data_IF_044580074697
#
_entry.id   IF_044580074697
#
_cell.length_a   1.000
_cell.length_b   1.000
_cell.length_c   1.000
_cell.angle_alpha   90.00
_cell.angle_beta   90.00
_cell.angle_gamma   90.00
#
_symmetry.space_group_name_H-M   'P 1'
#
loop_
_entity.id
_entity.type
_entity.pdbx_description
1 polymer ?
#
# COMPACT_ATOMS: atom_id res chain seq x y z
N UNK A 1 7.75 10.46 9.10
CA UNK A 1 6.99 9.52 9.64
C UNK A 1 6.12 9.28 9.25
N UNK A 2 5.62 7.70 8.27
CA UNK A 2 4.45 7.93 7.16
C UNK A 2 3.81 6.63 7.25
N UNK A 3 2.72 6.61 7.54
CA UNK A 3 1.87 5.04 7.71
C UNK A 3 1.16 5.19 6.35
N UNK A 4 2.04 5.71 5.21
CA UNK A 4 1.39 5.35 3.56
C UNK A 4 2.20 4.48 3.25
N UNK A 5 1.60 3.19 2.34
CA UNK A 5 2.27 2.60 1.52
C UNK A 5 2.37 3.28 0.18
N UNK A 6 3.36 3.19 -0.42
CA UNK A 6 3.78 3.69 -1.83
C UNK A 6 4.43 2.60 -2.57
N UNK A 7 3.33 2.54 -3.50
CA UNK A 7 3.66 1.20 -4.87
C UNK A 7 4.46 2.09 -6.08
N UNK A 8 5.09 2.28 -6.51
CA UNK A 8 5.71 2.69 -7.47
C UNK A 8 6.62 2.08 -8.48
N UNK A 9 6.92 1.92 -9.65
CA UNK A 9 7.84 1.00 -10.19
C UNK A 9 7.92 2.24 -11.94
N UNK A 10 9.49 1.92 -12.54
CA UNK A 10 9.95 2.51 -13.20
C UNK A 10 9.51 1.83 -14.15
N UNK A 11 9.46 2.51 -15.21
CA UNK A 11 7.62 1.87 -16.37
C UNK A 11 8.43 2.35 -17.86
N UNK A 12 9.72 3.21 -17.78
CA UNK A 12 10.60 3.58 -18.93
C UNK A 12 10.79 2.99 -20.18
N UNK A 13 11.64 1.53 -19.42
CA UNK A 13 11.91 0.85 -20.66
C UNK A 13 11.09 0.10 -21.24
N UNK A 14 9.60 0.01 -20.15
CA UNK A 14 9.13 -1.50 -20.73
C UNK A 14 7.67 -0.94 -22.12
N UNK A 15 7.21 -2.01 -22.83
CA UNK A 15 6.54 -1.62 -23.99
C UNK A 15 5.20 -1.58 -23.14
N UNK A 16 4.05 -1.08 -24.22
CA UNK A 16 2.33 -0.32 -23.90
C UNK A 16 1.79 -1.90 -23.51
N UNK A 17 2.26 -2.83 -23.30
CA UNK A 17 1.35 -4.01 -23.03
C UNK A 17 1.80 -3.92 -21.66
N UNK A 18 3.09 -3.88 -21.42
CA UNK A 18 3.78 -4.67 -19.95
C UNK A 18 3.47 -3.13 -19.51
N UNK A 19 3.44 -1.81 -19.42
CA UNK A 19 2.57 -0.52 -18.77
C UNK A 19 1.57 -0.81 -18.15
N UNK A 20 0.63 -1.14 -19.49
CA UNK A 20 -0.83 -1.73 -18.93
C UNK A 20 -0.83 -2.77 -17.82
N UNK A 21 -0.24 -3.35 -18.24
CA UNK A 21 -0.37 -4.59 -17.05
C UNK A 21 0.33 -4.26 -15.86
N UNK A 22 1.44 -3.92 -15.96
CA UNK A 22 2.03 -3.37 -14.37
C UNK A 22 1.13 -2.13 -13.43
N UNK A 23 0.26 -1.37 -14.49
CA UNK A 23 -0.61 -0.71 -13.95
C UNK A 23 -1.64 -1.15 -13.29
N UNK A 24 -2.53 -2.09 -13.97
CA UNK A 24 -3.49 -3.23 -13.85
C UNK A 24 -3.37 -3.93 -12.29
N UNK A 25 -1.85 -4.69 -12.02
CA UNK A 25 -0.91 -5.05 -10.70
C UNK A 25 -0.96 -4.53 -10.00
N UNK A 26 -0.29 -3.21 -9.89
CA UNK A 26 -0.35 -2.18 -8.59
C UNK A 26 -1.55 -1.76 -8.32
N UNK A 27 -2.59 -1.42 -9.04
CA UNK A 27 -3.67 -0.74 -8.83
C UNK A 27 -4.25 -2.29 -7.80
N UNK A 28 -4.57 -3.14 -7.99
CA UNK A 28 -4.90 -4.46 -7.77
C UNK A 28 -4.21 -4.81 -6.34
N UNK A 29 -3.12 -4.91 -6.15
CA UNK A 29 -1.95 -4.82 -5.04
C UNK A 29 -2.33 -4.16 -4.27
N UNK A 30 -3.00 -2.27 -4.67
CA UNK A 30 -2.87 -1.67 -3.45
C UNK A 30 -4.74 -1.81 -2.67
N UNK A 31 -4.98 -2.33 -3.58
CA UNK A 31 -6.93 -2.31 -3.15
C UNK A 31 -6.14 -3.85 -2.21
N UNK A 32 -5.63 -4.95 -2.54
CA UNK A 32 -5.31 -5.48 -1.27
C UNK A 32 -4.89 -5.15 -0.10
N UNK A 33 -3.59 -4.33 -0.08
CA UNK A 33 -3.39 -3.96 1.30
C UNK A 33 -4.07 -2.69 1.62
N UNK A 34 -5.31 -2.01 0.92
CA UNK A 34 -6.32 -1.26 2.21
C UNK A 34 -7.70 -2.56 2.45
N UNK A 35 -7.64 -3.89 1.99
CA UNK A 35 -8.61 -4.77 2.33
C UNK A 35 -7.52 -4.75 3.98
N UNK A 36 -6.49 -5.65 3.60
CA UNK A 36 -5.62 -6.50 4.55
C UNK A 36 -5.48 -4.96 5.92
N UNK A 37 -5.70 -3.77 5.40
CA UNK A 37 -5.27 -2.77 6.60
C UNK A 37 -6.30 -2.67 7.28
N UNK A 38 -7.32 -2.57 6.48
CA UNK A 38 -9.20 -2.48 7.42
C UNK A 38 -8.99 -3.67 8.23
N UNK A 39 -8.82 -4.59 7.77
CA UNK A 39 -8.60 -6.36 8.75
C UNK A 39 -8.05 -6.23 10.49
N UNK A 40 -6.84 -5.70 9.81
CA UNK A 40 -5.70 -5.34 11.07
C UNK A 40 -6.01 -4.32 11.99
N UNK A 41 -6.56 -3.43 11.24
CA UNK A 41 -7.00 -1.76 12.19
C UNK A 41 -8.02 -2.19 12.96
N UNK A 42 -7.42 -1.73 14.73
CA UNK A 42 -8.52 -2.05 15.61
C UNK A 42 -9.97 -1.80 15.57
N UNK A 43 -10.96 -2.83 16.17
CA UNK A 43 -12.55 -2.54 15.82
C UNK A 43 -13.16 -1.12 16.21
N UNK A 44 -12.10 -1.09 17.28
CA UNK A 44 -12.84 0.73 18.78
C UNK A 44 -12.53 1.56 17.83
N UNK A 45 -11.84 1.57 16.42
CA UNK A 45 -11.47 3.11 16.03
C UNK A 45 -11.70 2.63 14.33
N UNK A 46 -13.14 2.56 14.46
CA UNK A 46 -14.22 2.15 13.27
C UNK A 46 -14.04 3.47 12.19
N UNK A 47 -13.71 4.46 12.70
CA UNK A 47 -13.32 5.59 11.86
C UNK A 47 -12.10 5.92 11.03
N UNK A 48 -10.80 5.19 11.91
CA UNK A 48 -9.50 4.65 11.21
C UNK A 48 -10.28 3.94 10.08
N UNK A 49 -10.99 2.86 10.52
CA UNK A 49 -10.69 1.38 9.33
C UNK A 49 -11.26 2.34 8.14
N UNK A 50 -12.46 2.81 8.41
CA UNK A 50 -13.24 3.22 7.04
C UNK A 50 -12.13 4.14 6.37
N UNK A 51 -11.36 4.99 7.10
CA UNK A 51 -11.24 6.11 6.29
C UNK A 51 -9.48 5.61 5.37
N UNK A 52 -9.13 4.35 5.53
CA UNK A 52 -7.84 4.00 4.71
C UNK A 52 -8.74 3.55 3.41
N UNK A 53 -7.89 4.01 2.67
CA UNK A 53 -7.97 4.04 0.81
C UNK A 53 -7.03 4.33 0.21
N UNK A 54 -6.99 4.15 -1.16
CA UNK A 54 -6.06 4.22 -1.92
C UNK A 54 -6.00 5.50 -3.10
N UNK A 55 -5.05 6.42 -3.75
CA UNK A 55 -4.72 7.38 -4.58
C UNK A 55 -4.14 6.70 -5.63
N UNK A 56 -4.75 7.09 -6.24
CA UNK A 56 -3.50 6.91 -7.64
C UNK A 56 -2.64 7.76 -8.10
N UNK A 57 -1.61 7.89 -8.18
CA UNK A 57 -0.28 9.14 -8.35
C UNK A 57 0.34 9.38 -9.44
N UNK A 58 -0.08 8.29 -10.22
CA UNK A 58 0.68 8.30 -11.75
C UNK A 58 0.39 6.79 -12.05
N UNK A 59 1.02 6.29 -13.37
CA UNK A 59 1.04 5.09 -13.98
C UNK A 59 1.91 4.16 -12.97
N UNK A 60 1.74 2.98 -12.74
CA UNK A 60 1.71 1.71 -12.09
C UNK A 60 2.23 2.83 -10.72
N UNK A 61 1.60 3.68 -10.25
CA UNK A 61 1.90 3.99 -8.44
C UNK A 61 0.61 4.73 -7.94
N UNK A 62 0.81 3.67 -6.39
CA UNK A 62 -0.81 4.51 -5.82
C UNK A 62 -0.14 4.91 -4.30
N UNK A 63 -0.89 4.92 -3.52
CA UNK A 63 -0.49 5.32 -2.35
C UNK A 63 -1.35 4.59 -1.51
N UNK A 64 -1.60 4.58 -0.32
CA UNK A 64 -2.65 3.69 0.34
C UNK A 64 -2.17 4.10 2.06
N UNK A 65 -3.27 4.30 2.57
CA UNK A 65 -3.27 4.77 4.21
C UNK A 65 -4.30 5.59 4.60
N UNK A 66 -4.48 5.98 5.48
CA UNK A 66 -5.47 6.46 5.96
C UNK A 66 -5.70 7.90 5.86
N UNK A 67 -7.45 8.64 6.01
CA UNK A 67 -7.39 9.82 6.27
C UNK A 67 -7.37 10.28 7.32
N UNK A 68 -7.62 9.65 8.53
CA UNK A 68 -8.09 9.81 10.11
C UNK A 68 -7.14 10.28 10.45
N UNK A 69 -6.25 11.56 10.49
CA UNK A 69 -5.50 12.19 11.48
C UNK A 69 -4.52 11.37 12.59
N UNK A 70 -5.45 10.37 12.89
CA UNK A 70 -4.88 9.80 14.53
C UNK A 70 -4.01 8.30 14.05
N UNK A 71 -4.21 7.64 12.84
CA UNK A 71 -3.64 6.52 11.95
C UNK A 71 -1.96 6.34 12.08
N UNK A 72 -0.93 7.70 12.26
CA UNK A 72 0.43 7.44 13.02
C UNK A 72 0.61 6.93 14.17
N UNK A 73 -0.65 7.33 15.26
CA UNK A 73 -0.82 6.93 16.47
C UNK A 73 -0.72 5.38 16.65
N UNK A 74 -1.81 5.42 15.99
CA UNK A 74 -1.89 3.19 16.40
C UNK A 74 -1.10 2.72 15.67
N UNK A 75 -0.28 2.79 14.26
CA UNK A 75 0.44 2.48 14.00
C UNK A 75 1.74 2.40 14.70
N UNK A 76 2.56 3.39 14.96
CA UNK A 76 3.25 3.22 15.53
C UNK A 76 3.42 3.91 17.08
N UNK A 77 2.64 3.71 17.82
CA UNK A 77 2.13 3.76 19.25
C UNK A 77 2.35 5.17 19.90
N UNK A 78 2.25 5.63 21.13
CA UNK A 78 2.23 6.95 21.71
C UNK A 78 3.05 6.78 23.13
N UNK A 79 3.87 7.37 23.86
CA UNK A 79 4.51 6.89 25.37
C UNK A 79 3.05 6.49 26.37
N UNK A 80 1.92 6.64 25.90
CA UNK A 80 0.58 6.40 26.48
C UNK A 80 -0.33 5.01 26.24
N UNK A 81 0.18 4.86 24.51
CA UNK A 81 -0.77 3.52 23.80
C UNK A 81 0.44 2.64 23.46
N UNK A 82 0.46 1.51 22.95
CA UNK A 82 1.74 0.45 22.26
C UNK A 82 1.00 0.35 21.05
N UNK A 83 1.88 0.44 20.11
CA UNK A 83 1.65 0.65 18.92
C UNK A 83 0.96 -0.89 18.49
N UNK A 84 -0.29 -0.58 17.58
CA UNK A 84 -0.78 -1.50 16.62
C UNK A 84 -1.14 -1.65 15.52
N UNK A 85 0.26 -1.96 14.75
CA UNK A 85 0.11 -2.02 13.23
C UNK A 85 -0.89 -2.33 12.32
N UNK A 86 -0.88 -1.63 11.31
CA UNK A 86 -2.38 -2.57 10.61
C UNK A 86 -1.77 -1.86 9.19
N UNK A 87 -0.91 -0.93 8.80
CA UNK A 87 -0.27 -0.39 7.57
C UNK A 87 0.97 -1.46 6.91
N UNK A 88 1.70 -1.34 7.93
CA UNK A 88 3.34 -1.98 7.70
C UNK A 88 3.04 -3.70 7.46
N UNK A 89 2.27 -4.70 8.24
CA UNK A 89 1.85 -6.04 8.34
C UNK A 89 0.83 -6.35 6.41
N UNK A 90 0.01 -4.91 6.50
CA UNK A 90 -0.81 -5.28 5.18
C UNK A 90 0.00 -5.43 4.18
N UNK A 91 1.21 -3.87 3.85
CA UNK A 91 2.18 -3.85 2.63
C UNK A 91 2.92 -5.35 2.78
N UNK A 92 3.74 -6.00 3.91
CA UNK A 92 4.45 -7.21 3.96
C UNK A 92 3.94 -8.00 3.51
N UNK A 93 2.13 -8.33 3.71
CA UNK A 93 1.61 -9.78 3.23
C UNK A 93 1.71 -9.58 1.30
N UNK A 94 1.15 -8.27 0.97
CA UNK A 94 0.88 -7.96 -0.61
C UNK A 94 1.96 -7.82 -1.04
N UNK A 95 3.26 -7.07 -0.70
CA UNK A 95 3.71 -6.75 -1.65
C UNK A 95 5.08 -7.51 -2.91
N UNK A 96 5.44 -8.60 -2.00
CA UNK A 96 5.69 -10.13 -2.70
C UNK A 96 5.12 -10.38 -3.90
N UNK A 97 3.67 -10.89 -3.87
CA UNK A 97 3.08 -10.77 -5.13
C UNK A 97 3.80 -10.29 -6.25
N UNK A 98 3.18 -8.85 -5.53
CA UNK A 98 3.46 -8.08 -6.84
C UNK A 98 4.91 -7.91 -7.45
N UNK A 99 6.01 -8.06 -6.94
CA UNK A 99 7.05 -7.82 -6.98
C UNK A 99 7.58 -9.19 -8.09
N UNK A 100 7.16 -10.29 -8.03
CA UNK A 100 6.74 -11.81 -8.67
C UNK A 100 6.04 -11.08 -10.04
N UNK A 101 5.00 -10.73 -10.00
CA UNK A 101 4.11 -10.61 -10.64
C UNK A 101 5.03 -9.28 -12.16
N UNK A 102 5.48 -8.49 -11.05
CA UNK A 102 6.12 -7.36 -12.10
C UNK A 102 7.23 -8.08 -12.81
N UNK A 103 8.04 -8.86 -11.65
CA UNK A 103 9.51 -9.48 -12.44
C UNK A 103 9.06 -10.84 -13.91
N UNK A 104 8.16 -10.85 -13.78
CA UNK A 104 7.79 -11.86 -14.99
C UNK A 104 7.63 -10.95 -16.48
N UNK A 105 7.18 -9.78 -15.97
CA UNK A 105 7.24 -8.57 -17.33
C UNK A 105 8.54 -7.62 -17.55
N UNK A 106 9.46 -8.33 -16.66
CA UNK A 106 10.76 -7.74 -16.74
C UNK A 106 10.97 -6.19 -16.36
N UNK A 107 9.80 -6.09 -15.22
CA UNK A 107 10.16 -4.27 -14.27
C UNK A 107 10.68 -4.59 -13.35
N UNK A 108 11.43 -3.72 -12.83
CA UNK A 108 12.07 -3.91 -11.46
C UNK A 108 11.37 -2.87 -10.71
N UNK A 109 11.35 -2.89 -9.28
CA UNK A 109 10.73 -1.60 -8.36
C UNK A 109 11.92 -0.67 -8.43
N UNK A 110 11.65 0.63 -8.54
CA UNK A 110 12.03 1.62 -7.83
C UNK A 110 11.73 1.44 -6.22
N UNK A 111 13.24 1.75 -6.28
CA UNK A 111 13.60 1.40 -4.67
C UNK A 111 12.84 2.46 -3.39
N UNK A 112 12.90 1.72 -2.36
CA UNK A 112 12.30 2.79 -1.31
C UNK A 112 10.98 2.46 -0.68
#
# INVERSE_FOLDING_TARGET
MNELAKLAFDLAAAGAKAKRLADMAVRKTGLDVVRIAQMQAPVDTGNLRASIGMTQTGPASVEVGPTAHYGAYVEYGTYKMAAQPYMSPAADAAIPGLIEALSTLGIDAIGG
#
